data_IF_560898385245
#
_entry.id   IF_560898385245
#
_cell.length_a   1.000
_cell.length_b   1.000
_cell.length_c   1.000
_cell.angle_alpha   90.00
_cell.angle_beta   90.00
_cell.angle_gamma   90.00
#
_symmetry.space_group_name_H-M   'P 1'
#
loop_
_entity.id
_entity.type
_entity.pdbx_description
1 polymer ?
#
# COMPACT_ATOMS: atom_id res chain seq x y z
N UNK A 1 13.19 40.67 -21.61
CA UNK A 1 12.15 40.77 -21.68
C UNK A 1 11.27 39.20 -21.43
N UNK A 2 11.93 39.06 -20.77
CA UNK A 2 12.04 38.98 -18.96
C UNK A 2 10.23 38.31 -18.75
N UNK A 3 10.40 37.00 -17.77
CA UNK A 3 9.67 36.84 -17.10
C UNK A 3 9.12 38.16 -15.55
N UNK A 4 8.44 37.58 -14.65
CA UNK A 4 8.42 36.95 -13.17
C UNK A 4 7.54 36.47 -13.05
N UNK A 5 7.94 35.34 -12.03
CA UNK A 5 8.32 35.03 -11.02
C UNK A 5 7.48 35.05 -10.08
N UNK A 6 7.08 34.09 -9.58
CA UNK A 6 6.49 33.94 -7.88
C UNK A 6 6.54 32.38 -7.75
N UNK A 7 7.69 31.91 -7.42
CA UNK A 7 8.22 31.93 -5.80
C UNK A 7 7.27 31.07 -4.84
N UNK A 8 7.62 30.14 -4.88
CA UNK A 8 7.06 28.55 -4.12
C UNK A 8 7.79 28.93 -2.76
N UNK A 9 7.84 28.33 -1.30
CA UNK A 9 8.62 28.87 -0.20
C UNK A 9 7.36 28.06 0.72
N UNK A 10 7.44 27.19 1.43
CA UNK A 10 8.40 26.63 2.25
C UNK A 10 7.91 25.22 2.91
N UNK A 11 8.55 23.79 2.97
CA UNK A 11 8.47 23.91 3.96
C UNK A 11 9.86 22.16 3.78
N UNK A 12 11.30 22.18 3.76
CA UNK A 12 11.96 21.46 4.17
C UNK A 12 11.86 20.04 5.02
N UNK A 13 11.67 19.30 4.66
CA UNK A 13 11.98 18.03 5.87
C UNK A 13 13.22 16.99 5.09
N UNK A 14 14.10 16.95 5.65
CA UNK A 14 15.94 16.56 5.53
C UNK A 14 16.09 15.46 4.50
N UNK A 15 15.39 15.42 3.83
CA UNK A 15 15.89 14.17 2.75
C UNK A 15 17.40 14.80 2.22
N UNK A 16 18.75 14.06 2.49
CA UNK A 16 19.93 14.28 2.21
C UNK A 16 19.68 14.20 0.69
N UNK A 17 19.79 15.38 -0.25
CA UNK A 17 20.33 15.07 -1.90
C UNK A 17 21.57 15.05 -1.88
N UNK A 18 21.88 13.62 -2.59
CA UNK A 18 23.35 13.66 -3.32
C UNK A 18 23.09 13.58 -4.65
N UNK A 19 23.48 14.92 -5.11
CA UNK A 19 23.85 14.70 -6.64
C UNK A 19 24.44 14.12 -7.30
N UNK A 20 24.61 12.64 -7.48
CA UNK A 20 25.36 11.95 -8.52
C UNK A 20 25.29 12.44 -9.74
N UNK A 21 26.48 12.52 -10.90
CA UNK A 21 27.02 13.29 -11.87
C UNK A 21 27.13 12.01 -12.67
N UNK A 22 26.00 11.56 -14.03
CA UNK A 22 26.57 10.48 -14.83
C UNK A 22 27.41 10.80 -16.06
N UNK A 23 28.02 9.64 -15.09
CA UNK A 23 29.20 9.50 -16.16
C UNK A 23 29.31 7.98 -16.59
N UNK A 24 29.01 7.33 -17.49
CA UNK A 24 28.99 6.16 -17.64
C UNK A 24 30.95 5.53 -17.41
N UNK A 25 30.51 4.43 -16.84
CA UNK A 25 31.95 3.12 -16.96
C UNK A 25 31.93 1.96 -16.09
N UNK A 26 32.55 1.23 -17.10
CA UNK A 26 32.17 0.16 -16.88
C UNK A 26 32.70 -1.02 -16.60
N UNK A 27 32.32 -2.20 -16.37
CA UNK A 27 33.35 -3.27 -15.53
C UNK A 27 33.10 -3.57 -13.84
N UNK A 28 32.89 -4.50 -13.57
CA UNK A 28 33.55 -5.83 -12.89
C UNK A 28 32.67 -6.92 -11.98
N UNK A 29 32.28 -7.99 -12.19
CA UNK A 29 31.44 -8.80 -11.62
C UNK A 29 32.32 -8.91 -10.31
N UNK A 30 31.86 -8.54 -9.09
CA UNK A 30 32.86 -9.01 -7.81
C UNK A 30 32.05 -9.86 -6.94
N UNK A 31 32.10 -11.74 -6.87
CA UNK A 31 31.57 -12.53 -5.98
C UNK A 31 31.83 -12.10 -4.41
N UNK A 32 31.26 -12.67 -3.88
CA UNK A 32 30.92 -12.93 -2.07
C UNK A 32 30.93 -11.67 -1.24
N UNK A 33 29.95 -11.73 -0.19
CA UNK A 33 30.42 -11.13 0.87
C UNK A 33 29.02 -11.77 2.04
N UNK A 34 29.27 -11.95 3.06
CA UNK A 34 29.03 -12.86 3.64
C UNK A 34 27.38 -12.64 4.30
N UNK A 35 26.86 -14.09 4.10
CA UNK A 35 25.22 -14.34 4.70
C UNK A 35 25.73 -13.89 6.09
N UNK A 36 25.12 -12.80 6.45
CA UNK A 36 24.96 -12.49 8.31
C UNK A 36 22.84 -12.59 8.42
N UNK A 37 23.27 -13.81 8.92
CA UNK A 37 21.70 -13.94 9.73
C UNK A 37 20.69 -12.71 10.54
N UNK A 38 20.33 -12.00 9.87
CA UNK A 38 19.02 -11.27 10.54
C UNK A 38 18.88 -12.24 11.34
N UNK A 39 19.10 -11.99 13.11
CA UNK A 39 18.72 -12.03 14.56
C UNK A 39 17.05 -11.98 14.48
N UNK A 40 16.36 -12.86 14.23
CA UNK A 40 14.69 -12.80 14.92
C UNK A 40 14.79 -11.89 15.92
N UNK A 41 14.91 -10.78 16.15
CA UNK A 41 14.18 -9.49 16.86
C UNK A 41 13.27 -9.36 16.24
N UNK A 42 11.65 -9.87 16.85
CA UNK A 42 10.40 -8.99 16.38
C UNK A 42 10.33 -8.10 15.56
N UNK A 43 8.93 -8.26 14.77
CA UNK A 43 8.97 -7.14 13.82
C UNK A 43 8.99 -5.78 14.76
N UNK A 44 9.08 -4.76 14.37
CA UNK A 44 8.61 -3.52 15.01
C UNK A 44 7.36 -3.31 14.54
N UNK A 45 6.35 -2.36 15.49
CA UNK A 45 4.98 -2.01 14.87
C UNK A 45 5.04 -1.21 14.23
N UNK A 46 5.97 -0.83 13.27
CA UNK A 46 6.26 0.17 12.58
C UNK A 46 6.06 -0.02 10.84
N UNK A 47 5.83 1.28 10.07
CA UNK A 47 6.51 0.46 8.46
C UNK A 47 7.30 1.52 7.86
N UNK A 48 7.97 1.54 7.17
CA UNK A 48 8.97 1.74 6.45
C UNK A 48 8.10 2.54 4.76
N UNK A 49 8.90 3.70 4.76
CA UNK A 49 8.87 4.41 3.56
C UNK A 49 10.22 4.45 2.61
N UNK A 50 10.60 3.66 1.69
CA UNK A 50 11.73 3.56 0.50
C UNK A 50 11.57 3.99 -0.86
N UNK A 51 12.21 5.24 -1.08
CA UNK A 51 12.47 6.07 -2.33
C UNK A 51 13.28 4.81 -3.50
N UNK A 52 12.85 4.46 -3.88
CA UNK A 52 13.80 3.45 -5.00
C UNK A 52 13.93 4.26 -5.93
N UNK A 53 15.10 4.63 -6.05
CA UNK A 53 15.87 5.40 -7.39
C UNK A 53 16.23 4.13 -8.58
N UNK A 54 16.40 4.57 -9.53
CA UNK A 54 16.60 3.30 -11.01
C UNK A 54 17.50 2.60 -10.73
N UNK A 55 18.77 3.43 -9.84
CA UNK A 55 20.24 2.57 -9.38
C UNK A 55 19.70 1.72 -8.13
N UNK A 56 20.01 0.19 -9.20
CA UNK A 56 19.33 -1.08 -8.26
C UNK A 56 20.99 -1.22 -6.97
N UNK A 57 21.80 -0.50 -7.33
CA UNK A 57 22.91 -0.10 -5.98
C UNK A 57 22.75 0.43 -4.75
N UNK A 58 21.77 1.35 -4.87
CA UNK A 58 21.46 2.61 -3.76
C UNK A 58 20.37 1.12 -2.63
N UNK A 59 20.05 0.01 -2.91
CA UNK A 59 18.46 -0.60 -1.75
C UNK A 59 19.59 -1.12 -1.37
N UNK A 60 19.72 -1.52 -0.16
CA UNK A 60 20.08 -2.60 0.99
C UNK A 60 18.53 -2.72 1.39
N UNK A 61 18.17 -4.58 1.25
CA UNK A 61 17.06 -4.78 1.05
C UNK A 61 17.10 -5.25 3.12
N UNK A 62 18.37 -5.89 3.38
CA UNK A 62 18.61 -6.26 4.86
C UNK A 62 18.39 -4.93 5.96
N UNK A 63 18.02 -3.87 5.45
CA UNK A 63 17.68 -2.72 6.32
C UNK A 63 16.27 -2.81 6.85
N UNK A 64 15.66 -3.08 5.63
CA UNK A 64 14.18 -3.05 5.71
C UNK A 64 13.43 -4.40 6.65
N UNK A 65 14.21 -5.16 7.07
CA UNK A 65 13.64 -6.83 7.33
C UNK A 65 13.15 -6.35 9.11
N UNK A 66 13.25 -5.36 9.72
CA UNK A 66 12.51 -5.06 10.73
C UNK A 66 11.05 -4.33 11.01
N UNK A 67 10.92 -4.18 9.70
CA UNK A 67 9.29 -3.74 9.68
C UNK A 67 7.90 -4.59 8.69
N UNK A 68 6.80 -4.31 9.53
CA UNK A 68 5.59 -5.07 9.11
C UNK A 68 5.56 -5.27 7.71
N UNK A 69 5.35 -4.01 7.10
CA UNK A 69 5.44 -3.78 5.49
C UNK A 69 6.70 -2.55 5.47
N UNK A 70 6.76 -2.40 3.88
CA UNK A 70 7.75 -1.27 3.76
C UNK A 70 6.71 -0.72 1.79
N UNK A 71 6.92 0.58 1.97
CA UNK A 71 6.08 1.57 0.92
C UNK A 71 7.01 1.76 0.24
N UNK A 72 7.31 1.10 -0.92
CA UNK A 72 8.38 1.79 -1.95
C UNK A 72 8.01 2.64 -3.15
N UNK A 73 8.41 3.80 -3.41
CA UNK A 73 8.00 4.36 -4.31
C UNK A 73 9.38 4.26 -5.56
N UNK A 74 8.98 4.00 -6.98
CA UNK A 74 9.95 3.76 -7.96
C UNK A 74 9.64 4.76 -8.82
N UNK A 75 10.82 5.61 -9.05
CA UNK A 75 11.05 6.95 -9.74
C UNK A 75 12.04 6.63 -11.10
N UNK A 76 11.90 7.27 -11.78
CA UNK A 76 12.07 7.18 -13.15
C UNK A 76 14.14 7.55 -13.18
N UNK A 77 14.57 7.02 -14.22
CA UNK A 77 15.99 7.98 -14.66
C UNK A 77 15.61 9.17 -14.63
N UNK A 78 14.76 10.11 -14.81
CA UNK A 78 14.24 11.64 -14.95
C UNK A 78 13.97 12.03 -13.93
N UNK A 79 13.81 11.29 -12.80
CA UNK A 79 13.34 11.41 -11.17
C UNK A 79 11.66 11.31 -11.07
N UNK A 80 11.24 11.12 -12.49
CA UNK A 80 9.42 11.25 -12.80
C UNK A 80 8.85 9.75 -11.42
N UNK A 81 7.60 10.36 -11.07
CA UNK A 81 7.01 9.21 -10.30
C UNK A 81 6.28 8.34 -11.21
N UNK A 82 6.71 6.71 -11.12
CA UNK A 82 5.86 5.67 -11.72
C UNK A 82 4.91 5.20 -10.98
N UNK A 83 5.05 4.50 -9.87
CA UNK A 83 4.33 3.71 -9.16
C UNK A 83 4.67 3.62 -7.68
N UNK A 84 3.94 3.65 -6.99
CA UNK A 84 3.83 2.91 -5.12
C UNK A 84 3.78 1.69 -4.71
N UNK A 85 4.09 0.96 -4.36
CA UNK A 85 4.17 -0.94 -3.96
C UNK A 85 4.65 -0.80 -2.69
N UNK A 86 3.13 -1.53 -2.29
CA UNK A 86 3.12 -2.04 -0.63
C UNK A 86 3.80 -3.67 -0.50
N UNK A 87 4.92 -3.63 0.17
CA UNK A 87 5.72 -4.57 0.36
C UNK A 87 4.67 -5.61 1.70
N UNK A 88 4.61 -6.28 1.70
CA UNK A 88 4.46 -6.68 3.29
C UNK A 88 5.43 -7.85 3.38
N UNK A 89 5.88 -7.45 4.60
CA UNK A 89 6.53 -9.09 5.13
C UNK A 89 6.21 -9.57 6.32
N UNK A 90 5.10 -9.44 7.13
CA UNK A 90 4.52 -9.81 8.07
C UNK A 90 4.06 -11.21 7.71
N UNK A 91 3.95 -12.42 8.06
CA UNK A 91 3.32 -13.40 7.65
C UNK A 91 2.27 -13.40 8.62
N UNK A 92 1.72 -12.89 9.53
CA UNK A 92 0.33 -12.36 10.39
C UNK A 92 -0.39 -11.67 9.49
N UNK A 93 -0.18 -10.65 9.19
CA UNK A 93 -0.35 -9.43 8.29
C UNK A 93 -1.18 -10.19 6.72
N UNK A 94 -0.17 -10.75 6.44
CA UNK A 94 -0.62 -11.85 5.39
C UNK A 94 -1.57 -12.75 4.83
N UNK A 95 -1.42 -13.26 6.39
CA UNK A 95 -2.64 -14.10 6.45
C UNK A 95 -4.10 -13.67 6.84
N UNK A 96 -4.01 -12.16 7.30
CA UNK A 96 -4.93 -11.11 7.60
C UNK A 96 -5.31 -10.77 6.63
N UNK A 97 -4.37 -10.10 5.76
CA UNK A 97 -4.81 -9.77 3.73
C UNK A 97 -5.22 -10.92 3.04
N UNK A 98 -5.27 -12.20 3.14
CA UNK A 98 -6.07 -13.54 2.50
C UNK A 98 -7.24 -13.98 3.00
N UNK A 99 -7.06 -13.71 4.17
CA UNK A 99 -9.00 -13.80 4.66
C UNK A 99 -9.54 -12.69 3.98
N UNK A 100 -9.10 -11.77 4.20
CA UNK A 100 -10.15 -10.34 3.14
C UNK A 100 -10.19 -10.81 1.71
N UNK A 101 -8.76 -10.71 0.94
CA UNK A 101 -8.94 -10.82 -0.27
C UNK A 101 -8.52 -11.79 -0.93
N UNK A 102 -8.42 -13.61 -0.43
CA UNK A 102 -8.32 -14.74 -0.85
C UNK A 102 -9.31 -15.01 -2.08
N UNK A 103 -10.29 -13.94 -2.66
CA UNK A 103 -11.11 -14.57 -3.73
C UNK A 103 -10.44 -13.49 -5.01
N UNK A 104 -9.39 -13.18 -4.99
CA UNK A 104 -9.17 -12.36 -6.05
C UNK A 104 -7.93 -12.95 -6.68
N UNK A 105 -8.68 -12.47 -8.26
CA UNK A 105 -7.47 -13.43 -9.11
C UNK A 105 -6.12 -12.31 -9.24
N UNK A 106 -5.06 -12.15 -9.02
CA UNK A 106 -3.73 -11.44 -9.54
C UNK A 106 -3.54 -10.71 -8.48
N UNK A 107 -3.93 -10.21 -6.90
CA UNK A 107 -3.02 -10.27 -5.98
C UNK A 107 -2.13 -11.32 -5.52
N UNK A 108 -0.51 -11.00 -5.87
CA UNK A 108 0.30 -11.90 -5.70
C UNK A 108 0.24 -12.82 -4.00
N UNK A 109 -0.44 -12.91 -3.50
CA UNK A 109 -0.46 -13.29 -1.73
C UNK A 109 0.24 -14.07 -1.91
N UNK A 110 0.46 -15.24 -2.69
CA UNK A 110 1.26 -16.54 -3.00
C UNK A 110 2.57 -16.45 -2.37
N UNK A 111 3.51 -15.53 -3.56
CA UNK A 111 4.68 -15.55 -2.58
C UNK A 111 5.21 -14.59 -1.66
N UNK A 112 6.59 -15.14 -1.17
CA UNK A 112 7.19 -15.28 0.40
C UNK A 112 7.01 -13.37 0.49
N UNK A 113 6.95 -12.35 -0.04
CA UNK A 113 6.87 -11.43 0.18
C UNK A 113 6.31 -10.30 -1.30
N UNK A 114 4.93 -10.74 -0.73
CA UNK A 114 3.83 -10.07 -1.92
C UNK A 114 4.03 -8.34 -1.83
N UNK A 115 3.91 -7.95 -3.00
CA UNK A 115 4.00 -6.60 -3.59
C UNK A 115 2.54 -6.29 -4.09
N UNK A 116 1.73 -5.68 -3.28
CA UNK A 116 0.43 -4.66 -3.25
C UNK A 116 0.56 -3.21 -4.10
N UNK A 117 -0.57 -2.79 -4.61
CA UNK A 117 -0.89 -1.68 -5.15
C UNK A 117 -1.13 -1.00 -4.07
N UNK A 118 -1.04 0.01 -3.31
CA UNK A 118 -2.05 1.28 -2.48
C UNK A 118 -3.37 1.34 -2.78
N UNK A 119 -3.74 1.42 -4.02
CA UNK A 119 -5.07 1.99 -4.66
C UNK A 119 -5.80 0.70 -4.67
N UNK A 120 -5.18 -0.07 -4.71
CA UNK A 120 -6.09 -2.10 -4.43
C UNK A 120 -6.32 -2.34 -3.00
N UNK A 121 -5.27 -1.88 -2.00
CA UNK A 121 -5.82 -1.91 -0.64
C UNK A 121 -6.40 -1.09 -0.25
N UNK A 122 -6.59 0.89 -0.59
CA UNK A 122 -7.92 1.34 -0.60
C UNK A 122 -9.02 0.86 -0.83
N UNK A 123 -9.91 0.21 -1.49
CA UNK A 123 -10.88 -0.65 -1.97
C UNK A 123 -11.71 -1.55 -1.17
N UNK A 124 -10.30 -1.93 -0.46
CA UNK A 124 -10.68 -3.21 0.75
C UNK A 124 -10.69 -2.51 2.41
N UNK A 125 -10.79 -1.27 2.00
CA UNK A 125 -10.45 -0.65 3.20
C UNK A 125 -11.59 -0.79 4.70
N UNK A 126 -12.76 -0.69 4.01
CA UNK A 126 -13.98 -1.16 4.49
C UNK A 126 -14.10 -2.36 4.99
N UNK A 127 -13.58 -3.74 4.02
CA UNK A 127 -13.70 -5.25 4.40
C UNK A 127 -12.30 -5.58 5.53
N UNK A 128 -11.48 -4.61 5.59
CA UNK A 128 -10.31 -4.64 6.32
C UNK A 128 -10.40 -4.21 7.91
N UNK A 129 -11.53 -2.77 7.85
CA UNK A 129 -12.63 -2.60 9.37
C UNK A 129 -13.37 -3.93 9.94
N UNK A 130 -14.18 -4.15 9.01
CA UNK A 130 -15.27 -5.36 9.43
C UNK A 130 -14.32 -6.22 10.22
N UNK A 131 -13.47 -7.03 9.25
CA UNK A 131 -12.50 -8.50 9.67
C UNK A 131 -11.98 -7.84 11.07
N UNK A 132 -11.48 -6.37 11.52
CA UNK A 132 -10.76 -6.34 12.69
C UNK A 132 -12.11 -6.61 13.75
N UNK A 133 -13.20 -5.57 13.36
CA UNK A 133 -14.35 -5.67 14.46
C UNK A 133 -14.83 -7.42 14.33
N UNK A 134 -14.80 -7.88 13.53
CA UNK A 134 -14.71 -9.47 13.63
C UNK A 134 -13.91 -10.43 14.25
N UNK A 135 -12.17 -9.92 14.77
CA UNK A 135 -11.75 -10.50 15.30
C UNK A 135 -11.08 -9.91 16.58
N UNK A 136 -11.64 -8.16 16.80
CA UNK A 136 -12.16 -7.94 18.39
C UNK A 136 -12.94 -9.02 19.25
N UNK A 137 -14.30 -9.26 18.39
CA UNK A 137 -15.78 -9.89 19.03
C UNK A 137 -15.29 -11.31 19.24
N UNK A 138 -14.18 -11.75 18.46
CA UNK A 138 -13.73 -13.26 19.24
C UNK A 138 -12.95 -13.22 20.36
N UNK A 139 -12.51 -11.91 20.84
CA UNK A 139 -11.66 -12.05 21.23
C UNK A 139 -12.45 -12.07 23.32
N UNK A 140 -13.47 -10.99 23.08
CA UNK A 140 -14.16 -10.61 24.28
C UNK A 140 -15.14 -12.02 24.27
N UNK A 141 -15.58 -12.95 23.98
CA UNK A 141 -15.74 -14.15 23.98
C UNK A 141 -15.14 -15.07 24.80
N UNK A 142 -13.83 -15.36 24.43
CA UNK A 142 -12.75 -16.32 25.08
C UNK A 142 -12.45 -16.52 26.22
N UNK A 143 -12.77 -17.09 27.40
CA UNK A 143 -12.68 -17.01 28.50
C UNK A 143 -10.72 -17.71 29.10
N UNK A 144 -10.41 -18.21 28.28
CA UNK A 144 -9.00 -18.80 28.39
C UNK A 144 -8.16 -18.13 27.22
N UNK A 145 -6.86 -17.52 27.64
CA UNK A 145 -5.74 -17.24 27.27
C UNK A 145 -4.73 -18.37 26.41
N UNK A 146 -5.43 -19.09 25.42
CA UNK A 146 -4.51 -19.55 24.58
C UNK A 146 -3.71 -18.98 23.29
N UNK A 147 -2.73 -19.80 23.09
CA UNK A 147 -1.67 -19.31 21.95
C UNK A 147 -2.32 -18.51 20.75
N UNK A 148 -3.92 -19.49 20.58
CA UNK A 148 -4.18 -18.62 19.16
C UNK A 148 -4.74 -17.23 19.58
N UNK A 149 -5.50 -17.06 21.09
CA UNK A 149 -5.63 -15.72 21.31
C UNK A 149 -4.50 -14.48 21.35
N UNK A 150 -3.07 -14.79 21.43
CA UNK A 150 -1.88 -14.21 21.36
C UNK A 150 -1.59 -13.53 20.13
N UNK A 151 -2.00 -14.77 19.28
CA UNK A 151 -1.32 -14.66 17.79
C UNK A 151 -2.39 -13.85 16.89
N UNK A 152 -3.85 -13.91 17.58
CA UNK A 152 -4.82 -12.64 16.75
C UNK A 152 -4.88 -11.24 17.58
N UNK A 153 -3.95 -10.96 18.83
CA UNK A 153 -3.93 -10.22 19.24
C UNK A 153 -2.98 -9.21 18.60
N UNK A 154 -1.17 -10.29 17.43
CA UNK A 154 -0.78 -9.20 16.84
C UNK A 154 -1.64 -9.43 15.60
N UNK A 155 -2.23 -9.66 15.68
CA UNK A 155 -2.77 -9.77 14.21
C UNK A 155 -3.53 -8.49 13.96
N UNK A 156 -4.16 -8.10 14.98
CA UNK A 156 -4.97 -6.85 15.37
C UNK A 156 -4.24 -5.70 15.39
N UNK A 157 -3.05 -5.67 16.04
CA UNK A 157 -2.09 -4.67 16.00
C UNK A 157 -1.74 -4.55 14.64
N UNK A 158 -1.28 -5.68 14.26
CA UNK A 158 -0.72 -5.39 12.34
C UNK A 158 -1.74 -4.64 11.43
N UNK A 159 -3.08 -5.54 11.80
CA UNK A 159 -3.94 -4.88 10.71
C UNK A 159 -3.90 -2.83 11.34
N UNK A 160 -4.23 -3.05 12.44
CA UNK A 160 -4.43 -1.50 12.91
C UNK A 160 -3.33 -0.53 12.32
N UNK A 161 -1.96 -1.32 12.39
CA UNK A 161 -1.08 0.01 12.04
C UNK A 161 -1.28 -0.29 10.52
N UNK A 162 -1.49 -1.04 9.31
CA UNK A 162 -1.86 -1.08 8.21
C UNK A 162 -3.18 -0.16 7.24
N UNK A 163 -4.05 0.03 8.62
CA UNK A 163 -5.16 0.78 8.34
C UNK A 163 -4.88 2.07 8.84
N UNK A 164 -4.53 2.73 9.76
CA UNK A 164 -3.43 3.93 9.90
C UNK A 164 -3.18 4.38 8.56
N UNK A 165 -2.06 3.91 7.99
CA UNK A 165 -1.13 3.78 6.95
C UNK A 165 -2.03 4.15 6.12
N UNK A 166 -3.06 3.37 5.44
CA UNK A 166 -3.94 3.70 4.55
C UNK A 166 -5.20 4.93 5.24
N UNK A 167 -5.79 5.38 5.76
CA UNK A 167 -6.52 6.67 6.42
C UNK A 167 -5.26 7.62 6.56
N UNK A 168 -4.65 8.05 6.83
CA UNK A 168 -3.53 8.85 6.30
C UNK A 168 -3.06 9.42 4.80
N UNK A 169 -2.66 8.50 4.18
CA UNK A 169 -2.00 8.70 2.36
C UNK A 169 -3.87 9.08 2.31
N UNK A 170 -4.63 8.52 2.31
CA UNK A 170 -5.99 9.01 1.21
C UNK A 170 -6.64 9.43 2.33
N UNK A 171 -6.11 10.30 2.99
CA UNK A 171 -7.22 11.46 3.78
C UNK A 171 -8.15 12.03 2.75
N UNK A 172 -6.87 13.06 2.27
CA UNK A 172 -7.35 14.21 0.68
C UNK A 172 -7.99 13.20 -0.14
N UNK A 173 -8.14 11.98 -1.03
CA UNK A 173 -8.84 11.51 -1.51
C UNK A 173 -10.27 11.19 -0.66
N UNK A 174 -10.60 10.42 0.33
CA UNK A 174 -11.62 10.51 1.03
C UNK A 174 -12.52 12.02 1.35
N UNK A 175 -11.40 13.07 1.75
CA UNK A 175 -12.17 14.51 1.76
C UNK A 175 -12.95 14.86 0.23
N UNK A 176 -12.56 14.63 -0.56
CA UNK A 176 -13.08 15.14 -2.13
C UNK A 176 -13.78 13.76 -2.31
N UNK A 177 -13.78 12.51 -2.26
CA UNK A 177 -14.48 11.62 -2.59
C UNK A 177 -15.95 11.59 -1.98
N UNK A 178 -16.10 11.55 -0.57
CA UNK A 178 -17.35 11.45 0.22
C UNK A 178 -18.56 12.54 -0.17
N UNK A 179 -17.70 13.97 -0.18
CA UNK A 179 -18.89 15.05 -0.84
C UNK A 179 -19.14 14.72 -2.48
N UNK A 180 -18.39 14.37 -3.20
CA UNK A 180 -19.21 13.87 -4.46
C UNK A 180 -20.15 13.34 -5.01
N UNK A 181 -19.87 11.62 -3.68
CA UNK A 181 -20.75 10.46 -3.63
C UNK A 181 -21.86 10.53 -3.07
N UNK A 182 -22.14 11.99 -2.21
CA UNK A 182 -23.17 12.07 -1.49
C UNK A 182 -24.16 13.12 -2.19
N UNK A 183 -23.93 13.68 -2.95
CA UNK A 183 -24.57 14.88 -3.87
C UNK A 183 -25.74 13.63 -4.80
N UNK A 184 -26.81 14.74 -5.11
CA UNK A 184 -27.89 14.05 -5.77
C UNK A 184 -28.28 15.12 -6.73
N UNK A 185 -27.22 14.48 -8.11
CA UNK A 185 -26.82 13.29 -8.65
C UNK A 185 -25.80 13.22 -8.12
N UNK A 186 -24.92 11.52 -8.25
CA UNK A 186 -23.54 11.55 -7.65
C UNK A 186 -22.49 11.89 -8.90
N UNK A 187 -21.90 12.76 -8.97
CA UNK A 187 -20.64 12.89 -9.52
C UNK A 187 -19.16 12.77 -9.58
N UNK A 188 -18.55 11.99 -10.39
CA UNK A 188 -17.50 11.97 -9.74
C UNK A 188 -16.27 11.91 -11.28
N UNK A 189 -14.89 12.73 -10.61
CA UNK A 189 -14.48 12.87 -11.95
C UNK A 189 -13.35 11.75 -12.17
N UNK A 190 -13.01 11.48 -13.29
CA UNK A 190 -12.08 10.47 -13.95
C UNK A 190 -11.13 9.72 -13.65
N UNK A 191 -10.55 10.68 -12.56
CA UNK A 191 -9.10 10.89 -11.87
C UNK A 191 -9.86 9.43 -11.03
N UNK A 192 -10.94 9.91 -9.92
CA UNK A 192 -11.25 8.96 -8.62
C UNK A 192 -11.94 7.92 -9.05
N UNK A 193 -12.06 7.25 -10.74
CA UNK A 193 -13.13 6.49 -11.34
C UNK A 193 -12.96 4.99 -10.93
N UNK A 194 -11.74 4.98 -10.45
CA UNK A 194 -10.81 3.77 -10.14
C UNK A 194 -11.07 3.26 -8.38
N UNK A 195 -11.55 4.37 -7.81
CA UNK A 195 -12.23 4.17 -6.18
C UNK A 195 -13.60 2.95 -5.98
N UNK A 196 -14.35 3.23 -7.44
CA UNK A 196 -15.83 2.42 -7.29
C UNK A 196 -15.75 0.83 -7.38
N UNK A 197 -14.69 0.30 -8.58
CA UNK A 197 -14.70 -0.86 -8.62
C UNK A 197 -14.01 -1.54 -7.87
N UNK A 198 -14.42 -2.59 -7.18
CA UNK A 198 -13.29 -3.51 -6.83
C UNK A 198 -12.80 -4.38 -7.78
N UNK A 199 -11.40 -5.11 -7.99
CA UNK A 199 -11.52 -5.73 -8.97
C UNK A 199 -12.42 -7.18 -8.71
N UNK A 200 -12.29 -8.07 -9.09
CA UNK A 200 -13.66 -9.64 -9.96
C UNK A 200 -14.76 -8.77 -9.78
N UNK A 201 -15.31 -7.52 -9.81
CA UNK A 201 -16.59 -7.13 -9.54
C UNK A 201 -17.24 -6.94 -10.71
N UNK A 202 -18.59 -7.34 -11.05
CA UNK A 202 -19.54 -7.29 -12.27
C UNK A 202 -19.89 -5.83 -11.74
N UNK A 203 -20.06 -5.05 -13.14
CA UNK A 203 -20.63 -3.57 -12.72
C UNK A 203 -21.79 -3.21 -13.80
N UNK A 204 -22.91 -3.34 -13.55
CA UNK A 204 -24.11 -3.17 -14.26
C UNK A 204 -24.73 -1.75 -14.45
N UNK A 205 -24.68 -1.45 -16.14
CA UNK A 205 -25.21 0.21 -15.92
C UNK A 205 -26.25 -0.33 -17.18
N UNK A 206 -27.59 0.80 -16.87
CA UNK A 206 -28.38 1.04 -18.23
C UNK A 206 -27.87 1.69 -19.04
N UNK A 207 -27.75 1.03 -20.45
CA UNK A 207 -27.17 2.48 -21.48
C UNK A 207 -28.47 3.25 -21.87
N UNK A 208 -27.65 4.60 -22.26
CA UNK A 208 -28.87 5.54 -23.16
C UNK A 208 -29.67 4.97 -23.86
N UNK A 209 -31.04 4.73 -23.48
CA UNK A 209 -31.98 5.04 -24.42
C UNK A 209 -32.67 3.15 -24.16
N UNK A 210 -31.80 2.57 -23.26
CA UNK A 210 -32.52 0.84 -23.13
C UNK A 210 -32.64 0.86 -21.24
N UNK A 211 -33.63 1.56 -20.47
CA UNK A 211 -34.14 0.85 -19.49
C UNK A 211 -33.90 -0.57 -18.81
N UNK A 212 -34.60 -1.11 -19.52
CA UNK A 212 -34.92 -2.58 -19.65
C UNK A 212 -33.73 -3.97 -19.75
N UNK A 213 -32.66 -2.77 -20.35
CA UNK A 213 -31.78 -4.41 -21.08
C UNK A 213 -30.58 -3.99 -20.26
N UNK A 214 -29.75 -3.72 -19.21
CA UNK A 214 -29.21 -3.58 -18.05
C UNK A 214 -27.55 -3.98 -18.88
N UNK A 215 -26.63 -3.16 -19.00
CA UNK A 215 -25.03 -4.15 -19.73
C UNK A 215 -24.18 -4.32 -18.74
N UNK A 216 -23.77 -5.55 -18.59
CA UNK A 216 -22.74 -5.86 -17.75
C UNK A 216 -21.78 -5.71 -17.96
N UNK A 217 -20.56 -4.94 -17.43
CA UNK A 217 -18.95 -5.15 -17.39
C UNK A 217 -18.06 -5.57 -16.49
#
# INVERSE_FOLDING_TARGET
MDSPRLQNETMKKAGKVIHGNCKSSSYETATNMSKNKCKETGFEPEFNRVDQLWDSTIYDPAECDRYLFSIRRAFDCEGKYKMTRVDIKSKLLKEALDDVMGGIKGVGLSEENPAIDPNVLFLYLEDLRMFLNRLESTMDTGNEATRTETKNGDKIKHVKVLLNYLDEDYAEIKQTLYPMLLRCPPLITFDLLWTLYKPDTIACTTTYGTLNEPRAF
#
